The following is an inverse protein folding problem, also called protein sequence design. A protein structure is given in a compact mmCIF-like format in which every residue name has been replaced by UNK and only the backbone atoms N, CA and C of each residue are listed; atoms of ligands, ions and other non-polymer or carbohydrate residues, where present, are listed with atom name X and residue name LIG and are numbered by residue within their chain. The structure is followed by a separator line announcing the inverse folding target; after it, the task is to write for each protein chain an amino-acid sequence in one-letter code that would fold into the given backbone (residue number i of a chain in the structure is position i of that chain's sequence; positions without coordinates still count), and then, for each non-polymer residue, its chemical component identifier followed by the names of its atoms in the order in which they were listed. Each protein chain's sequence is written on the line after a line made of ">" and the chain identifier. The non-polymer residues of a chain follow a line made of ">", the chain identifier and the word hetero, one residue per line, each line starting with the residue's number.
data_IF_557828405722
#
_entry.id   IF_557828405722
#
_cell.length_a   1.000
_cell.length_b   1.000
_cell.length_c   1.000
_cell.angle_alpha   90.00
_cell.angle_beta   90.00
_cell.angle_gamma   90.00
#
_symmetry.space_group_name_H-M   'P 1'
#
loop_
_entity.id
_entity.type
_entity.pdbx_description
1 polymer ?
#
# COMPACT_ATOMS: atom_id res chain seq x y z
N UNK A 1 21.56 -14.06 -17.32
CA UNK A 1 21.57 -12.40 -18.35
C UNK A 1 20.01 -12.03 -16.89
N UNK A 2 21.29 -11.37 -16.00
CA UNK A 2 20.28 -10.73 -14.37
C UNK A 2 21.09 -9.22 -15.09
N UNK A 3 20.33 -8.01 -16.10
CA UNK A 3 20.65 -6.95 -16.12
C UNK A 3 21.26 -6.37 -14.73
N UNK A 4 22.06 -5.43 -14.79
CA UNK A 4 22.44 -5.01 -13.76
C UNK A 4 21.55 -4.04 -13.10
N UNK A 5 20.66 -4.16 -12.78
CA UNK A 5 19.45 -3.05 -12.09
C UNK A 5 20.13 -2.49 -11.20
N UNK A 6 20.54 -2.98 -10.23
CA UNK A 6 21.53 -2.41 -9.06
C UNK A 6 22.16 -0.90 -9.48
N UNK A 7 22.72 -1.55 -10.85
CA UNK A 7 23.76 -0.36 -11.68
C UNK A 7 22.56 1.03 -12.22
N UNK A 8 21.68 0.50 -12.78
CA UNK A 8 20.59 1.29 -13.26
C UNK A 8 19.88 2.33 -12.23
N UNK A 9 19.13 1.69 -11.18
CA UNK A 9 18.55 2.42 -9.91
C UNK A 9 19.71 3.32 -9.36
N UNK A 10 20.86 3.07 -9.01
CA UNK A 10 22.11 3.61 -8.85
C UNK A 10 22.58 4.78 -10.22
N UNK A 11 22.75 4.62 -10.94
CA UNK A 11 22.23 5.67 -11.94
C UNK A 11 21.31 6.75 -12.33
N UNK A 12 19.97 6.59 -12.16
CA UNK A 12 19.31 7.04 -11.92
C UNK A 12 18.68 7.83 -10.50
N UNK A 13 19.07 7.69 -9.91
CA UNK A 13 19.34 8.42 -7.93
C UNK A 13 20.88 8.80 -7.84
N UNK A 14 21.61 8.94 -8.70
CA UNK A 14 23.02 9.47 -7.90
C UNK A 14 22.69 11.07 -9.38
N UNK A 15 21.93 11.26 -9.64
CA UNK A 15 21.69 12.58 -10.14
C UNK A 15 22.75 13.46 -11.59
N UNK A 16 22.92 12.73 -12.07
CA UNK A 16 23.19 12.96 -13.32
C UNK A 16 22.52 13.67 -13.77
N UNK A 17 22.49 15.18 -14.10
CA UNK A 17 21.75 16.26 -14.79
C UNK A 17 22.19 16.39 -16.20
N UNK A 18 21.86 15.37 -17.12
CA UNK A 18 22.25 15.08 -18.60
C UNK A 18 20.84 13.81 -19.38
N UNK A 19 20.55 15.00 -20.41
CA UNK A 19 19.25 14.33 -21.17
C UNK A 19 19.84 13.05 -21.84
N UNK A 20 21.03 12.91 -21.77
CA UNK A 20 21.97 11.75 -22.49
C UNK A 20 21.63 10.12 -21.42
N UNK A 21 21.45 10.66 -19.89
CA UNK A 21 21.04 9.72 -19.19
C UNK A 21 19.68 9.40 -19.29
N UNK A 22 18.77 10.01 -19.19
CA UNK A 22 17.57 9.91 -19.35
C UNK A 22 17.09 9.45 -20.69
N UNK A 23 17.43 10.26 -21.87
CA UNK A 23 17.54 9.05 -22.63
C UNK A 23 17.71 7.76 -22.88
N UNK A 24 18.83 7.64 -22.89
CA UNK A 24 19.20 5.93 -22.59
C UNK A 24 18.37 5.09 -21.83
N UNK A 25 17.84 5.77 -20.22
CA UNK A 25 16.95 5.08 -19.70
C UNK A 25 15.65 4.62 -20.31
N UNK A 26 15.27 5.69 -21.09
CA UNK A 26 13.68 5.25 -21.94
C UNK A 26 14.29 4.21 -22.97
N UNK A 27 15.15 4.22 -23.30
CA UNK A 27 15.84 3.47 -24.68
C UNK A 27 15.99 1.94 -24.32
N UNK A 28 16.65 1.80 -22.91
CA UNK A 28 16.97 0.86 -22.24
C UNK A 28 14.99 0.39 -21.98
N UNK A 29 14.17 0.87 -21.30
CA UNK A 29 13.12 0.78 -20.68
C UNK A 29 12.23 -0.17 -22.46
N UNK A 30 12.53 0.44 -23.26
CA UNK A 30 11.85 0.48 -24.77
C UNK A 30 12.30 -0.91 -25.03
N UNK A 31 13.35 -1.43 -24.71
CA UNK A 31 13.68 -2.85 -24.85
C UNK A 31 13.18 -4.17 -24.17
N UNK A 32 12.41 -3.65 -23.21
CA UNK A 32 11.93 -4.49 -22.15
C UNK A 32 10.51 -5.32 -22.43
N UNK A 33 10.31 -6.57 -22.09
CA UNK A 33 8.75 -6.82 -21.93
C UNK A 33 8.13 -6.00 -21.12
N UNK A 34 6.85 -5.99 -21.11
CA UNK A 34 5.35 -5.04 -20.66
C UNK A 34 5.62 -5.18 -18.75
N UNK A 35 5.86 -6.64 -18.10
CA UNK A 35 6.42 -7.28 -17.35
C UNK A 35 7.62 -6.74 -16.39
N UNK A 36 8.48 -6.89 -17.41
CA UNK A 36 10.29 -6.35 -17.13
C UNK A 36 9.73 -4.69 -16.74
N UNK A 37 9.11 -3.89 -17.34
CA UNK A 37 9.51 -2.86 -17.23
C UNK A 37 8.44 -2.22 -15.85
N UNK A 38 7.38 -3.17 -15.73
CA UNK A 38 6.29 -2.84 -14.76
C UNK A 38 7.04 -3.08 -13.43
N UNK A 39 7.51 -4.28 -13.37
CA UNK A 39 8.56 -4.63 -11.95
C UNK A 39 9.83 -3.68 -11.87
N UNK A 40 10.23 -3.23 -12.99
CA UNK A 40 11.33 -2.31 -12.59
C UNK A 40 10.29 -0.68 -12.09
N UNK A 41 9.27 -0.35 -12.93
CA UNK A 41 9.15 0.84 -12.06
C UNK A 41 8.52 0.72 -10.68
N UNK A 42 7.82 -0.53 -10.32
CA UNK A 42 7.72 -1.01 -8.65
C UNK A 42 9.01 -0.83 -8.19
N UNK A 43 10.28 -1.69 -8.25
CA UNK A 43 11.51 -1.72 -7.94
C UNK A 43 11.97 0.05 -7.99
N UNK A 44 12.00 0.70 -8.58
CA UNK A 44 12.17 2.21 -8.35
C UNK A 44 11.82 3.07 -7.42
N UNK A 45 10.45 2.43 -7.38
CA UNK A 45 9.27 3.60 -6.42
C UNK A 45 9.55 3.01 -5.10
N UNK A 46 9.75 1.72 -4.79
CA UNK A 46 10.33 0.83 -3.79
C UNK A 46 11.40 1.15 -2.90
N UNK A 47 12.21 1.49 -3.90
CA UNK A 47 13.90 1.97 -3.84
C UNK A 47 14.17 3.36 -3.30
N UNK A 48 13.17 3.80 -3.65
CA UNK A 48 12.91 5.37 -3.51
C UNK A 48 12.49 5.36 -1.66
N UNK A 49 11.85 4.41 -1.16
CA UNK A 49 10.99 4.60 -0.09
C UNK A 49 12.16 4.86 1.12
N UNK A 50 12.97 3.32 0.64
CA UNK A 50 14.18 2.57 1.19
C UNK A 50 15.50 3.71 1.67
N UNK A 51 15.59 4.38 0.46
CA UNK A 51 16.34 5.57 0.47
C UNK A 51 16.22 6.81 1.09
N UNK A 52 14.96 7.17 1.33
CA UNK A 52 14.92 7.98 2.18
C UNK A 52 14.43 7.46 3.37
N UNK A 53 14.31 6.70 3.64
CA UNK A 53 14.41 5.66 4.89
C UNK A 53 15.62 6.04 5.62
N UNK A 54 16.56 5.27 4.79
CA UNK A 54 18.28 5.24 5.03
C UNK A 54 18.99 6.89 5.17
N UNK A 55 18.39 7.51 4.33
CA UNK A 55 18.88 9.00 4.56
C UNK A 55 17.99 9.80 5.88
N UNK A 56 16.74 9.54 6.21
CA UNK A 56 16.00 9.90 7.49
C UNK A 56 17.01 9.95 8.73
N UNK A 57 16.56 10.86 9.76
CA UNK A 57 17.01 10.59 11.37
C UNK A 57 16.39 9.14 11.98
N UNK A 58 16.95 8.88 13.14
CA UNK A 58 16.39 7.97 13.95
C UNK A 58 14.44 7.49 14.40
N UNK A 59 15.04 8.95 15.14
CA UNK A 59 13.50 9.13 15.07
C UNK A 59 12.44 9.18 13.73
N UNK A 60 13.25 10.02 12.64
CA UNK A 60 11.84 9.36 11.92
C UNK A 60 11.81 7.97 10.92
N UNK A 61 12.92 7.13 11.15
CA UNK A 61 13.04 5.84 11.03
C UNK A 61 12.42 4.72 11.63
N UNK A 62 11.92 5.66 13.13
CA UNK A 62 11.23 4.45 14.43
C UNK A 62 9.96 4.79 13.98
N UNK A 63 9.60 6.17 13.63
CA UNK A 63 8.13 6.56 13.16
C UNK A 63 7.23 6.09 11.60
N UNK A 64 8.53 5.79 10.79
CA UNK A 64 8.06 5.44 9.87
C UNK A 64 7.79 3.36 9.57
N UNK A 65 8.55 2.66 11.00
CA UNK A 65 8.53 1.69 11.26
C UNK A 65 7.06 1.18 12.32
N UNK A 66 6.86 2.37 12.63
CA UNK A 66 5.65 1.90 13.91
C UNK A 66 4.38 2.34 13.35
N UNK A 67 3.57 1.10 13.49
CA UNK A 67 2.35 0.50 13.21
C UNK A 67 1.14 1.92 13.65
N UNK A 68 0.71 2.57 12.46
CA UNK A 68 -0.10 3.55 13.62
C UNK A 68 -1.56 3.25 13.47
N UNK A 69 -1.29 2.88 15.31
CA UNK A 69 -2.96 1.98 15.50
C UNK A 69 -4.26 2.58 15.13
N UNK A 70 -3.85 3.76 15.84
CA UNK A 70 -4.97 5.22 15.74
C UNK A 70 -5.69 4.94 15.02
N UNK A 71 -4.41 5.37 13.68
CA UNK A 71 -5.27 5.98 12.31
C UNK A 71 -6.01 4.69 11.72
N UNK A 72 -5.56 3.34 12.37
CA UNK A 72 -6.08 2.39 11.13
C UNK A 72 -7.41 1.61 12.16
N UNK A 73 -7.21 2.41 13.19
CA UNK A 73 -8.97 1.75 14.19
C UNK A 73 -9.94 2.76 13.28
N UNK A 74 -9.28 4.37 13.18
CA UNK A 74 -10.26 4.92 12.82
C UNK A 74 -10.97 4.85 11.61
N UNK A 75 -9.78 4.69 10.50
CA UNK A 75 -10.26 3.70 9.01
C UNK A 75 -11.49 2.75 9.37
N UNK A 76 -11.14 1.86 10.11
CA UNK A 76 -11.63 0.57 10.26
C UNK A 76 -12.80 0.76 10.73
N UNK A 77 -12.74 1.67 11.65
CA UNK A 77 -14.23 1.87 12.84
C UNK A 77 -15.07 2.89 11.50
N UNK A 78 -14.76 3.58 11.04
CA UNK A 78 -15.61 4.47 9.95
C UNK A 78 -16.18 3.40 8.93
N UNK A 79 -15.27 2.78 8.10
CA UNK A 79 -15.34 1.91 7.37
C UNK A 79 -16.63 0.77 7.83
N UNK A 80 -16.97 0.25 8.67
CA UNK A 80 -17.65 -0.64 9.44
C UNK A 80 -19.01 0.22 9.65
N UNK A 81 -19.06 1.18 9.93
CA UNK A 81 -20.26 2.27 9.89
C UNK A 81 -20.91 2.87 7.89
N UNK A 82 -19.47 3.05 7.56
CA UNK A 82 -20.05 3.43 6.08
C UNK A 82 -19.02 3.55 5.03
N UNK A 83 -19.29 2.88 3.90
CA UNK A 83 -18.83 2.76 2.96
C UNK A 83 -18.69 3.84 2.27
N UNK A 84 -17.75 4.73 1.29
CA UNK A 84 -17.84 5.70 0.56
C UNK A 84 -18.43 4.84 -1.33
N UNK A 85 -18.80 6.04 -1.68
CA UNK A 85 -18.98 5.33 -3.27
C UNK A 85 -18.18 5.04 -3.96
N UNK A 86 -17.03 4.77 -3.69
CA UNK A 86 -15.93 4.17 -4.23
C UNK A 86 -15.61 2.65 -4.40
N UNK A 87 -16.70 2.01 -3.14
CA UNK A 87 -16.93 0.50 -2.72
C UNK A 87 -18.08 -0.04 -3.53
N UNK A 88 -18.52 0.79 -4.38
CA UNK A 88 -19.51 0.29 -5.45
C UNK A 88 -19.25 -1.29 -6.28
N UNK A 89 -17.97 -1.17 -6.47
CA UNK A 89 -17.72 -2.34 -7.23
C UNK A 89 -17.37 -4.10 -6.03
N UNK A 90 -18.06 -3.76 -5.05
CA UNK A 90 -17.51 -4.61 -4.04
C UNK A 90 -19.19 -5.24 -3.58
N UNK A 91 -19.89 -4.48 -4.02
CA UNK A 91 -21.09 -4.28 -3.11
C UNK A 91 -22.21 -6.01 -3.32
N UNK A 92 -21.64 -6.44 -4.07
CA UNK A 92 -21.97 -8.20 -3.89
C UNK A 92 -20.70 -8.99 -2.50
N UNK A 93 -19.69 -8.00 -2.20
CA UNK A 93 -18.77 -8.66 -1.26
C UNK A 93 -18.90 -7.72 -0.22
N UNK A 94 -20.09 -7.10 0.48
CA UNK A 94 -20.15 -6.92 1.34
C UNK A 94 -19.79 -7.36 2.70
N UNK A 95 -20.36 -9.23 2.53
CA UNK A 95 -19.99 -9.70 3.90
C UNK A 95 -18.18 -10.09 4.33
N UNK A 96 -18.31 -10.27 3.12
CA UNK A 96 -16.41 -9.99 3.01
C UNK A 96 -15.49 -8.70 3.25
N UNK A 97 -16.29 -7.56 3.15
CA UNK A 97 -15.56 -6.85 3.65
C UNK A 97 -15.94 -6.06 5.09
N UNK A 98 -17.44 -6.61 5.97
CA UNK A 98 -17.38 -7.17 7.54
C UNK A 98 -15.94 -7.85 7.63
N UNK A 99 -15.94 -9.03 7.53
CA UNK A 99 -15.12 -9.92 7.60
C UNK A 99 -13.73 -9.27 8.01
N UNK A 100 -13.41 -8.58 6.62
CA UNK A 100 -11.77 -7.96 7.03
C UNK A 100 -11.51 -6.76 7.59
N UNK A 101 -12.36 -6.56 7.63
CA UNK A 101 -12.79 -4.93 8.49
C UNK A 101 -12.67 -5.37 10.75
N UNK A 102 -13.84 -6.54 10.66
CA UNK A 102 -13.61 -6.98 12.13
C UNK A 102 -12.50 -7.97 12.82
N UNK A 103 -11.49 -8.76 11.45
CA UNK A 103 -10.77 -9.21 11.97
C UNK A 103 -9.89 -8.22 11.72
N UNK A 104 -8.98 -7.37 11.15
CA UNK A 104 -8.41 -6.04 11.36
C UNK A 104 -8.37 -5.84 12.58
N UNK A 105 -9.96 -5.30 13.21
CA UNK A 105 -9.70 -4.59 14.27
C UNK A 105 -9.37 -5.89 15.36
N UNK A 106 -9.52 -7.23 15.63
CA UNK A 106 -9.13 -8.04 16.52
C UNK A 106 -7.54 -8.16 16.10
N UNK A 107 -7.14 -8.19 15.03
CA UNK A 107 -5.26 -8.42 14.84
C UNK A 107 -5.16 -6.79 15.63
N UNK A 108 -5.42 -5.90 15.64
CA UNK A 108 -4.82 -4.83 16.31
C UNK A 108 -5.30 -5.03 18.37
N UNK A 109 -6.04 -6.28 18.65
CA UNK A 109 -6.37 -6.19 19.70
C UNK A 109 -7.24 -5.36 20.34
N UNK A 110 -8.60 -4.61 19.66
CA UNK A 110 -9.61 -3.31 19.51
C UNK A 110 -10.77 -4.34 19.33
N UNK A 111 -11.94 -4.24 20.28
CA UNK A 111 -13.19 -4.24 19.87
C UNK A 111 -14.40 -3.29 19.54
N UNK A 112 -15.57 -3.89 18.82
CA UNK A 112 -16.18 -3.18 18.21
C UNK A 112 -17.78 -3.13 19.86
N UNK A 113 -18.17 -1.87 19.66
CA UNK A 113 -19.67 -1.44 20.50
C UNK A 113 -20.63 -2.61 20.28
N UNK A 114 -21.20 -2.90 21.59
CA UNK A 114 -22.52 -3.40 21.16
C UNK A 114 -23.40 -3.51 20.06
N UNK A 115 -23.30 -1.76 19.64
CA UNK A 115 -24.28 -1.44 19.00
C UNK A 115 -23.92 -1.56 17.16
N UNK A 116 -22.08 -1.94 16.89
CA UNK A 116 -21.65 -2.04 15.68
C UNK A 116 -21.97 -3.68 15.84
N UNK A 117 -21.71 -4.65 17.00
CA UNK A 117 -21.75 -5.84 16.75
C UNK A 117 -22.94 -6.60 16.35
N UNK A 118 -24.14 -5.70 17.33
CA UNK A 118 -25.57 -5.90 16.72
C UNK A 118 -26.09 -5.92 15.70
N UNK A 119 -25.32 -4.69 14.70
CA UNK A 119 -25.69 -4.17 13.57
C UNK A 119 -24.93 -5.15 12.27
N UNK A 120 -23.71 -5.69 12.56
CA UNK A 120 -22.45 -6.66 12.13
C UNK A 120 -23.64 -7.74 11.99
N UNK A 121 -24.13 -8.35 13.08
CA UNK A 121 -24.88 -9.58 13.11
C UNK A 121 -26.32 -9.25 11.97
N UNK A 122 -26.77 -8.41 12.35
CA UNK A 122 -28.08 -7.79 12.11
C UNK A 122 -27.95 -8.35 10.31
N UNK A 123 -27.01 -7.35 9.63
CA UNK A 123 -26.14 -7.09 8.37
C UNK A 123 -26.23 -8.77 7.74
N UNK A 124 -25.43 -9.16 8.53
CA UNK A 124 -24.77 -10.76 7.55
C UNK A 124 -25.91 -11.66 8.20
N UNK A 125 -27.23 -11.53 8.98
CA UNK A 125 -27.97 -12.19 9.10
C UNK A 125 -29.20 -12.18 7.55
N UNK A 126 -28.99 -11.01 7.23
CA UNK A 126 -29.69 -10.60 5.36
C UNK A 126 -28.86 -11.05 4.54
N UNK A 127 -27.81 -11.36 4.61
CA UNK A 127 -27.18 -11.96 3.30
C UNK A 127 -27.30 -13.51 3.49
N UNK A 128 -27.63 -13.99 4.55
CA UNK A 128 -27.69 -15.64 3.89
C UNK A 128 -28.97 -15.47 3.26
#
# INVERSE_FOLDING_TARGET
>A
LRLDRSGLNRRICNGGHGESTRRRVMEELSSLTVSQREQFLVENDVFGIYNYFDASDVSTQKYMMEIQRDKQLDYLMKGLRQLGPQFSSLDANRPWLCYWILHSIALLGETVDDELESNAIDFLGRCQ
#
